data_IF_339208782291
#
_entry.id   IF_339208782291
#
_cell.length_a   1.000
_cell.length_b   1.000
_cell.length_c   1.000
_cell.angle_alpha   90.00
_cell.angle_beta   90.00
_cell.angle_gamma   90.00
#
_symmetry.space_group_name_H-M   'P 1'
#
loop_
_entity.id
_entity.type
_entity.pdbx_description
1 polymer ?
#
# COMPACT_ATOMS: atom_id res chain seq x y z
N UNK A 1 -20.42 19.11 1.27
CA UNK A 1 -19.82 18.67 0.78
C UNK A 1 -19.08 17.18 0.54
N UNK A 2 -18.17 17.08 0.00
CA UNK A 2 -17.96 15.69 -0.26
C UNK A 2 -17.58 15.00 1.30
N UNK A 3 -18.05 13.32 0.98
CA UNK A 3 -17.47 12.80 2.54
C UNK A 3 -17.11 11.66 1.34
N UNK A 4 -16.23 10.87 2.30
CA UNK A 4 -15.73 9.17 1.80
C UNK A 4 -16.55 8.41 2.61
N UNK A 5 -16.95 7.07 2.30
CA UNK A 5 -17.16 6.25 2.56
C UNK A 5 -16.06 5.38 3.56
N UNK A 6 -16.66 5.24 4.90
CA UNK A 6 -15.49 4.57 6.14
C UNK A 6 -15.26 3.10 5.62
N UNK A 7 -13.62 2.43 5.61
CA UNK A 7 -14.04 1.62 5.26
C UNK A 7 -14.34 0.16 6.37
N UNK A 8 -14.79 -0.90 6.20
CA UNK A 8 -15.53 -1.78 6.62
C UNK A 8 -17.00 -1.15 6.64
N UNK A 9 -17.36 0.00 6.01
CA UNK A 9 -19.03 0.34 6.00
C UNK A 9 -19.49 0.23 4.16
N UNK A 10 -20.79 0.16 4.80
CA UNK A 10 -21.19 0.39 3.33
C UNK A 10 -22.43 1.35 3.84
N UNK A 11 -23.39 1.82 2.60
CA UNK A 11 -24.14 3.35 2.53
C UNK A 11 -25.36 2.54 1.83
N UNK A 12 -26.90 2.53 2.49
CA UNK A 12 -28.15 2.53 1.76
C UNK A 12 -28.42 4.02 1.33
N UNK A 13 -28.99 4.30 0.40
CA UNK A 13 -29.61 4.96 -0.40
C UNK A 13 -31.23 4.64 -0.17
N UNK A 14 -31.92 5.75 0.11
CA UNK A 14 -33.46 4.90 -0.65
C UNK A 14 -34.48 6.60 -0.35
N UNK A 15 -35.78 6.63 -0.85
CA UNK A 15 -36.34 7.83 -0.61
C UNK A 15 -36.54 8.16 0.74
N UNK A 16 -36.64 7.47 1.60
CA UNK A 16 -36.58 7.31 3.60
C UNK A 16 -35.14 8.20 4.15
N UNK A 17 -34.17 8.17 3.07
CA UNK A 17 -33.27 8.77 3.93
C UNK A 17 -31.79 7.64 3.39
N UNK A 18 -30.84 8.58 4.44
CA UNK A 18 -28.96 7.83 4.13
C UNK A 18 -29.17 6.80 5.61
N UNK A 19 -28.50 5.82 5.28
CA UNK A 19 -28.13 5.08 6.46
C UNK A 19 -27.08 4.39 6.48
N UNK A 20 -26.10 4.34 7.50
CA UNK A 20 -24.33 3.94 7.07
C UNK A 20 -24.57 2.76 7.91
N UNK A 21 -23.55 1.50 7.60
CA UNK A 21 -23.78 0.34 8.43
C UNK A 21 -22.57 0.37 8.46
N UNK A 22 -21.83 0.18 9.58
CA UNK A 22 -20.23 -0.70 9.75
C UNK A 22 -19.72 -2.24 9.92
N UNK A 23 -19.94 -3.47 8.72
CA UNK A 23 -19.74 -4.23 8.76
C UNK A 23 -18.60 -5.58 8.99
N UNK A 24 -17.78 -4.18 9.37
CA UNK A 24 -16.28 -4.82 10.09
C UNK A 24 -15.55 -3.96 10.33
N UNK A 25 -14.78 -4.43 11.32
CA UNK A 25 -14.14 -3.19 12.16
C UNK A 25 -12.59 -4.42 12.78
N UNK A 26 -11.55 -3.54 13.07
CA UNK A 26 -10.00 -4.42 13.25
C UNK A 26 -10.68 -4.38 14.72
N UNK A 27 -10.31 -5.86 15.45
CA UNK A 27 -10.19 -6.12 17.50
C UNK A 27 -9.09 -6.78 17.38
N UNK A 28 -8.76 -6.28 18.73
CA UNK A 28 -7.63 -7.07 19.23
C UNK A 28 -8.37 -8.47 19.80
N UNK A 29 -7.86 -9.69 19.64
CA UNK A 29 -8.59 -11.10 20.27
C UNK A 29 -6.82 -11.63 20.84
N UNK A 30 -7.30 -12.86 21.53
CA UNK A 30 -5.91 -13.63 21.89
C UNK A 30 -5.75 -14.42 21.05
N UNK A 31 -4.28 -14.61 20.98
CA UNK A 31 -3.84 -15.84 19.67
C UNK A 31 -3.47 -16.97 20.51
N UNK A 32 -3.90 -17.90 20.39
CA UNK A 32 -3.47 -19.29 20.95
C UNK A 32 -2.83 -20.32 20.04
N UNK A 33 -2.72 -20.08 18.71
CA UNK A 33 -1.86 -21.20 17.52
C UNK A 33 -0.29 -21.53 18.06
N UNK A 34 -0.06 -22.38 18.00
CA UNK A 34 1.42 -22.59 17.95
C UNK A 34 2.02 -21.75 16.68
N UNK A 35 3.36 -21.47 16.97
CA UNK A 35 4.27 -21.09 15.78
C UNK A 35 3.70 -21.46 14.36
N UNK A 36 4.12 -23.02 14.51
CA UNK A 36 3.62 -23.82 13.26
C UNK A 36 1.86 -23.94 12.49
N UNK A 37 1.55 -23.73 13.88
CA UNK A 37 0.06 -23.49 13.07
C UNK A 37 -0.35 -21.98 12.32
N UNK A 38 0.31 -21.21 13.40
CA UNK A 38 0.04 -19.75 12.59
C UNK A 38 1.15 -19.30 11.13
N UNK A 39 1.70 -20.12 11.27
CA UNK A 39 2.67 -20.46 9.30
C UNK A 39 2.02 -21.14 8.79
N UNK A 40 1.38 -21.73 8.80
CA UNK A 40 0.37 -22.74 7.95
C UNK A 40 -1.16 -22.00 7.53
N UNK A 41 -1.60 -21.32 8.75
CA UNK A 41 -2.77 -20.68 8.61
C UNK A 41 -2.47 -19.67 7.56
N UNK A 42 -1.63 -18.43 8.22
CA UNK A 42 -0.93 -17.20 7.19
C UNK A 42 -0.99 -17.64 5.76
N UNK A 43 0.06 -18.77 5.63
CA UNK A 43 0.38 -19.35 4.19
C UNK A 43 -0.93 -19.55 3.24
N UNK A 44 -2.02 -19.95 4.22
CA UNK A 44 -3.05 -20.85 3.27
C UNK A 44 -3.95 -19.48 3.10
N UNK A 45 -4.11 -17.87 4.09
CA UNK A 45 -5.14 -17.11 4.10
C UNK A 45 -4.51 -16.09 2.45
N UNK A 46 -3.17 -15.80 2.70
CA UNK A 46 -2.34 -15.55 2.03
C UNK A 46 -2.25 -15.80 0.33
N UNK A 47 -2.42 -17.30 0.09
CA UNK A 47 -2.62 -18.07 -0.76
C UNK A 47 -4.66 -18.18 -1.47
N UNK A 48 -4.99 -17.58 -0.75
CA UNK A 48 -6.88 -18.03 -0.67
C UNK A 48 -7.09 -16.54 -0.92
N UNK A 49 -6.44 -16.00 -0.88
CA UNK A 49 -7.01 -14.59 -0.85
C UNK A 49 -6.63 -13.93 -2.37
N UNK A 50 -4.87 -13.85 -2.52
CA UNK A 50 -4.18 -13.80 -3.82
C UNK A 50 -5.60 -14.49 -4.76
N UNK A 51 -5.74 -16.09 -4.54
CA UNK A 51 -6.69 -16.62 -5.50
C UNK A 51 -7.84 -15.88 -6.28
N UNK A 52 -8.79 -15.60 -5.01
CA UNK A 52 -9.86 -14.93 -5.10
C UNK A 52 -10.00 -13.83 -5.66
N UNK A 53 -8.71 -12.55 -6.07
CA UNK A 53 -8.06 -11.53 -6.54
C UNK A 53 -7.93 -11.92 -7.95
N UNK A 54 -7.66 -13.31 -8.18
CA UNK A 54 -7.32 -13.82 -9.79
C UNK A 54 -8.34 -14.33 -10.59
N UNK A 55 -9.57 -13.75 -10.35
CA UNK A 55 -11.08 -14.12 -10.73
C UNK A 55 -11.28 -13.17 -11.80
N UNK A 56 -11.14 -12.99 -12.84
CA UNK A 56 -11.25 -12.39 -14.03
C UNK A 56 -11.69 -12.88 -15.01
N UNK A 57 -12.32 -11.60 -16.00
CA UNK A 57 -13.11 -11.96 -17.44
C UNK A 57 -11.86 -11.63 -18.46
N UNK A 58 -10.89 -11.14 -18.44
CA UNK A 58 -9.76 -10.51 -19.21
C UNK A 58 -8.32 -11.37 -18.40
N UNK A 59 -7.48 -11.24 -19.34
CA UNK A 59 -5.89 -12.00 -18.66
C UNK A 59 -5.37 -10.68 -17.50
N UNK A 60 -4.86 -11.35 -16.47
CA UNK A 60 -4.15 -10.73 -15.63
C UNK A 60 -2.67 -10.37 -15.71
N UNK A 61 -2.17 -9.86 -14.83
CA UNK A 61 -0.54 -9.32 -14.97
C UNK A 61 -0.52 -9.38 -13.58
N UNK A 62 1.18 -9.11 -13.25
CA UNK A 62 1.48 -8.89 -11.93
C UNK A 62 2.35 -7.79 -12.12
N UNK A 63 2.30 -6.81 -10.69
CA UNK A 63 3.73 -5.77 -10.30
C UNK A 63 4.80 -6.59 -9.96
N UNK A 64 5.76 -6.49 -10.36
CA UNK A 64 6.96 -7.62 -9.65
C UNK A 64 8.19 -6.42 -9.42
N UNK A 65 8.53 -5.89 -8.42
CA UNK A 65 9.60 -5.29 -7.58
C UNK A 65 10.70 -6.16 -7.14
N UNK A 66 10.45 -7.68 -7.24
CA UNK A 66 11.52 -9.00 -6.47
C UNK A 66 11.83 -8.15 -4.57
N UNK A 67 11.00 -7.37 -4.50
CA UNK A 67 10.12 -7.55 -3.00
C UNK A 67 9.86 -8.93 -2.62
N UNK A 68 9.36 -9.20 -1.04
CA UNK A 68 8.77 -10.27 -0.88
C UNK A 68 7.35 -10.55 -1.34
N UNK A 69 6.91 -9.67 -0.99
CA UNK A 69 5.27 -9.60 -0.94
C UNK A 69 5.11 -9.69 -2.59
N UNK A 70 5.12 -8.78 -3.77
CA UNK A 70 5.34 -8.64 -4.63
C UNK A 70 5.97 -10.80 -5.90
N UNK A 71 6.86 -10.59 -4.99
CA UNK A 71 7.10 -12.02 -5.58
C UNK A 71 6.37 -13.28 -4.81
N UNK A 72 5.78 -13.41 -4.00
CA UNK A 72 4.51 -14.13 -3.37
C UNK A 72 3.30 -13.94 -4.13
N UNK A 73 2.52 -12.55 -4.53
CA UNK A 73 1.59 -12.66 -5.41
C UNK A 73 1.95 -13.25 -6.76
N UNK A 74 3.24 -12.60 -7.30
CA UNK A 74 3.11 -13.68 -8.62
C UNK A 74 3.66 -15.19 -9.03
N UNK A 75 4.30 -15.47 -7.47
CA UNK A 75 4.51 -16.93 -7.84
C UNK A 75 3.28 -17.69 -7.34
N UNK A 76 2.17 -17.42 -6.71
CA UNK A 76 0.88 -17.82 -6.93
C UNK A 76 0.33 -17.43 -7.74
N UNK A 77 0.09 -16.62 -8.21
CA UNK A 77 -0.75 -15.83 -9.58
C UNK A 77 0.10 -17.20 -11.04
N UNK A 78 1.74 -17.33 -10.85
CA UNK A 78 2.13 -18.12 -11.70
C UNK A 78 1.69 -19.79 -12.00
N UNK A 79 1.73 -19.99 -10.42
CA UNK A 79 1.31 -21.84 -10.55
C UNK A 79 -0.21 -21.51 -10.74
N UNK A 80 -0.96 -20.77 -10.36
CA UNK A 80 -2.36 -21.31 -10.89
C UNK A 80 -2.73 -20.89 -12.61
N UNK A 81 -1.86 -20.16 -13.10
CA UNK A 81 -2.03 -20.09 -14.62
C UNK A 81 -1.29 -20.88 -15.20
N UNK A 82 -0.36 -21.18 -14.66
CA UNK A 82 0.19 -22.87 -14.94
C UNK A 82 -0.70 -24.23 -15.14
N UNK A 83 -1.39 -24.53 -14.18
CA UNK A 83 -2.53 -25.52 -14.48
C UNK A 83 -3.50 -25.01 -15.14
N UNK A 84 -3.45 -23.81 -15.47
CA UNK A 84 -4.30 -23.68 -17.13
C UNK A 84 -3.77 -23.77 -18.71
N UNK A 85 -2.24 -23.77 -18.44
CA UNK A 85 -1.69 -23.62 -19.73
C UNK A 85 -1.50 -22.30 -20.21
N UNK A 86 -0.93 -21.40 -19.37
CA UNK A 86 -0.91 -20.30 -19.43
C UNK A 86 0.19 -19.54 -18.57
N UNK A 87 0.32 -18.75 -19.65
CA UNK A 87 2.12 -18.13 -18.89
C UNK A 87 1.24 -16.63 -17.98
N UNK A 88 1.98 -16.17 -16.77
CA UNK A 88 2.12 -15.24 -16.20
C UNK A 88 2.72 -14.16 -16.99
N UNK A 89 2.35 -12.95 -17.55
CA UNK A 89 2.87 -11.75 -17.74
C UNK A 89 3.15 -10.84 -16.23
N UNK A 90 4.27 -10.36 -16.42
CA UNK A 90 4.67 -9.63 -15.43
C UNK A 90 5.52 -8.30 -15.67
N UNK A 91 5.42 -7.13 -15.06
CA UNK A 91 6.03 -5.77 -14.88
C UNK A 91 6.47 -5.43 -13.57
N UNK A 92 7.65 -4.47 -14.51
CA UNK A 92 8.75 -4.14 -13.43
C UNK A 92 8.36 -2.46 -13.70
N UNK A 93 9.31 -1.85 -12.89
CA UNK A 93 9.04 -0.30 -12.84
C UNK A 93 10.60 -0.03 -12.83
N UNK A 94 11.36 1.04 -13.55
CA UNK A 94 12.46 1.52 -13.27
C UNK A 94 12.66 3.28 -13.54
N UNK A 95 14.39 3.58 -13.60
CA UNK A 95 14.03 4.71 -13.63
C UNK A 95 15.86 4.95 -14.62
N UNK A 96 15.11 5.92 -15.56
CA UNK A 96 16.64 5.69 -17.12
C UNK A 96 17.72 5.84 -16.26
N UNK A 97 18.49 4.95 -16.69
CA UNK A 97 19.55 5.42 -15.85
C UNK A 97 20.11 5.29 -14.30
N UNK A 98 19.11 4.46 -13.89
CA UNK A 98 19.04 4.05 -12.60
C UNK A 98 19.85 3.38 -11.69
N UNK A 99 21.12 2.70 -12.62
CA UNK A 99 22.34 2.15 -12.60
C UNK A 99 23.28 2.98 -12.42
N UNK A 100 23.14 4.15 -12.46
CA UNK A 100 24.51 5.26 -12.47
C UNK A 100 24.46 6.03 -11.46
N UNK A 101 22.55 6.58 -10.74
CA UNK A 101 22.62 7.62 -10.01
C UNK A 101 21.77 6.92 -8.67
N UNK A 102 21.77 5.30 -8.50
CA UNK A 102 21.28 5.12 -7.42
C UNK A 102 22.06 4.85 -6.17
N UNK A 103 21.70 5.44 -5.22
CA UNK A 103 22.44 5.26 -3.78
C UNK A 103 21.88 4.79 -2.40
N UNK A 104 22.05 3.84 -1.73
CA UNK A 104 21.49 2.68 -1.10
C UNK A 104 21.44 3.90 0.00
N UNK A 105 19.79 3.65 0.45
CA UNK A 105 19.71 3.98 1.85
C UNK A 105 19.04 3.18 2.94
N UNK A 106 17.99 3.93 3.79
CA UNK A 106 17.91 2.33 5.22
C UNK A 106 16.69 2.18 4.60
N UNK A 107 16.19 2.84 3.57
CA UNK A 107 14.25 1.66 2.83
C UNK A 107 14.93 1.28 1.84
N UNK A 108 16.07 1.39 1.06
CA UNK A 108 16.20 1.03 -0.04
C UNK A 108 17.92 0.56 -0.17
N UNK A 109 18.30 -0.58 0.50
CA UNK A 109 19.54 -1.21 0.46
C UNK A 109 20.47 -1.41 -0.51
N UNK A 110 19.65 -1.57 -2.04
CA UNK A 110 20.18 -2.26 -2.85
C UNK A 110 18.87 -1.42 -4.02
N UNK A 111 19.83 -2.19 -5.27
CA UNK A 111 18.68 -2.23 -6.33
C UNK A 111 17.71 -3.49 -6.31
N UNK A 112 16.12 -2.73 -7.07
CA UNK A 112 15.22 -4.15 -7.55
C UNK A 112 15.63 -5.14 -8.41
N UNK A 113 16.25 -5.02 -9.48
CA UNK A 113 16.40 -5.30 -11.16
C UNK A 113 17.02 -6.50 -10.50
N UNK A 114 18.47 -6.85 -9.87
CA UNK A 114 18.59 -8.25 -9.90
C UNK A 114 18.08 -9.01 -8.76
N UNK A 115 17.26 -8.95 -8.04
CA UNK A 115 15.96 -9.53 -7.48
C UNK A 115 14.53 -9.68 -8.77
N UNK A 116 14.31 -8.82 -8.97
CA UNK A 116 13.37 -8.83 -10.20
C UNK A 116 13.76 -10.08 -11.27
N UNK A 117 14.96 -9.91 -11.62
CA UNK A 117 15.80 -10.86 -12.92
C UNK A 117 15.53 -12.65 -12.48
N UNK A 118 15.98 -12.58 -10.46
CA UNK A 118 15.58 -14.10 -10.25
C UNK A 118 14.29 -14.63 -10.30
N UNK A 119 13.48 -13.55 -10.00
CA UNK A 119 12.16 -13.90 -10.24
C UNK A 119 11.45 -14.69 -11.37
N UNK A 120 11.82 -13.55 -11.89
CA UNK A 120 11.29 -14.05 -13.97
C UNK A 120 12.02 -14.98 -14.01
N UNK A 121 12.93 -15.44 -13.61
CA UNK A 121 13.59 -16.20 -14.09
C UNK A 121 13.36 -18.02 -13.82
N UNK A 122 12.65 -17.91 -12.09
CA UNK A 122 11.83 -18.97 -11.56
C UNK A 122 10.52 -18.94 -11.91
N UNK A 123 9.97 -17.79 -12.13
CA UNK A 123 8.64 -17.82 -12.62
C UNK A 123 8.15 -18.65 -14.05
N UNK A 124 9.29 -18.22 -15.18
CA UNK A 124 9.02 -18.05 -16.12
C UNK A 124 8.42 -17.40 -16.42
N UNK A 125 8.30 -16.23 -16.25
CA UNK A 125 7.06 -15.35 -16.57
C UNK A 125 7.17 -14.35 -17.66
N UNK A 126 6.41 -14.38 -18.56
CA UNK A 126 6.66 -12.95 -19.89
C UNK A 126 6.93 -11.31 -19.04
N UNK A 127 8.13 -11.51 -19.10
CA UNK A 127 8.28 -9.79 -18.33
C UNK A 127 8.51 -8.81 -19.00
N UNK A 128 8.26 -7.35 -18.68
CA UNK A 128 8.73 -6.27 -19.40
C UNK A 128 8.84 -5.12 -18.19
N UNK A 129 10.14 -4.64 -18.66
CA UNK A 129 11.08 -3.92 -17.98
C UNK A 129 10.34 -1.77 -18.36
N UNK A 130 9.43 -1.49 -17.69
CA UNK A 130 8.98 -0.11 -18.00
C UNK A 130 10.12 1.16 -17.43
N UNK A 131 10.48 1.63 -18.01
CA UNK A 131 11.13 3.01 -17.65
C UNK A 131 11.16 4.07 -18.18
N UNK A 132 10.68 5.00 -16.83
CA UNK A 132 10.85 6.45 -17.12
C UNK A 132 11.64 7.44 -17.42
N UNK A 133 11.98 8.91 -17.27
CA UNK A 133 12.17 9.69 -16.85
C UNK A 133 12.29 10.84 -16.57
N UNK A 134 13.70 11.45 -16.11
CA UNK A 134 12.57 12.94 -15.27
C UNK A 134 11.90 13.62 -16.03
N UNK A 135 11.71 13.61 -17.27
CA UNK A 135 10.79 14.88 -18.20
C UNK A 135 9.65 14.07 -18.15
N UNK A 136 9.66 12.87 -18.40
CA UNK A 136 7.92 11.78 -18.81
C UNK A 136 7.72 12.19 -17.01
N UNK A 137 8.37 12.01 -16.37
CA UNK A 137 7.25 12.36 -14.66
C UNK A 137 7.26 13.42 -14.71
N UNK A 138 7.66 14.71 -15.12
CA UNK A 138 7.87 15.83 -14.71
C UNK A 138 6.52 16.79 -15.79
N UNK A 139 6.14 16.14 -17.06
CA UNK A 139 5.09 15.85 -17.79
C UNK A 139 3.91 15.49 -17.21
N UNK A 140 3.88 14.60 -16.79
CA UNK A 140 2.60 13.48 -15.98
C UNK A 140 2.27 14.05 -14.62
N UNK A 141 2.80 15.39 -13.78
CA UNK A 141 2.56 15.98 -12.93
C UNK A 141 1.02 16.41 -12.72
N UNK A 142 0.64 17.13 -13.76
CA UNK A 142 -0.93 17.98 -13.71
C UNK A 142 -1.94 16.77 -13.76
N UNK A 143 -1.38 15.49 -14.83
CA UNK A 143 -2.53 14.39 -15.24
C UNK A 143 -2.52 13.84 -13.94
N UNK A 144 -1.48 12.99 -12.67
CA UNK A 144 -1.75 13.12 -11.88
C UNK A 144 -2.45 13.54 -10.61
N UNK A 145 -2.47 14.96 -10.51
CA UNK A 145 -3.24 15.47 -9.70
C UNK A 145 -4.74 15.48 -10.25
N UNK A 146 -5.16 15.22 -12.14
CA UNK A 146 -6.22 15.02 -12.36
C UNK A 146 -6.88 14.16 -11.74
N UNK A 147 -5.65 12.67 -11.81
CA UNK A 147 -6.39 11.03 -11.07
C UNK A 147 -6.54 11.58 -9.94
N UNK A 148 -6.23 12.41 -9.04
CA UNK A 148 -6.59 12.47 -7.81
C UNK A 148 -7.62 13.78 -7.25
N UNK A 149 -7.83 14.31 -8.19
CA UNK A 149 -8.56 15.69 -8.02
C UNK A 149 -8.25 16.47 -6.50
N UNK A 150 -6.77 16.16 -6.33
CA UNK A 150 -6.26 17.22 -5.43
C UNK A 150 -5.15 16.87 -5.70
N UNK A 151 -3.80 18.01 -5.36
CA UNK A 151 -2.20 17.51 -5.29
C UNK A 151 -1.87 16.63 -4.29
N UNK A 152 -1.21 15.64 -5.11
CA UNK A 152 -0.74 14.25 -4.39
C UNK A 152 0.87 14.46 -4.22
N UNK A 153 1.50 13.00 -4.20
CA UNK A 153 2.80 13.11 -3.90
C UNK A 153 3.27 12.97 -5.17
N UNK A 154 3.89 14.07 -6.00
CA UNK A 154 4.00 14.34 -6.88
C UNK A 154 5.25 13.89 -7.88
N UNK A 155 6.21 13.42 -7.00
CA UNK A 155 7.07 12.43 -7.64
C UNK A 155 7.10 10.86 -7.66
N UNK A 156 6.06 10.27 -6.90
CA UNK A 156 5.96 8.95 -6.90
C UNK A 156 4.46 8.72 -7.66
N UNK A 157 3.58 9.37 -7.65
CA UNK A 157 2.16 9.43 -8.43
C UNK A 157 2.51 9.44 -9.78
N UNK A 158 3.14 10.48 -10.51
CA UNK A 158 3.24 11.07 -11.69
C UNK A 158 4.38 10.01 -12.45
N UNK A 159 5.14 9.13 -11.72
CA UNK A 159 6.09 8.28 -12.29
C UNK A 159 4.70 6.59 -12.60
N UNK A 160 4.12 6.65 -11.24
CA UNK A 160 2.96 5.77 -10.81
C UNK A 160 1.76 5.81 -12.36
N UNK A 161 1.64 6.86 -12.84
CA UNK A 161 0.29 7.07 -13.46
C UNK A 161 0.99 7.11 -15.14
N UNK A 162 2.44 7.17 -15.25
CA UNK A 162 2.80 6.95 -16.76
C UNK A 162 2.91 5.29 -17.02
N UNK A 163 3.36 4.19 -15.66
CA UNK A 163 3.59 2.87 -15.31
C UNK A 163 1.99 2.35 -16.05
N UNK A 164 1.31 2.76 -15.04
CA UNK A 164 -0.10 2.26 -15.17
C UNK A 164 -1.18 2.22 -16.40
N UNK A 165 -0.74 3.58 -16.88
CA UNK A 165 -1.14 4.05 -18.74
C UNK A 165 -0.61 2.71 -19.63
N UNK A 166 1.03 2.33 -19.06
CA UNK A 166 1.95 2.05 -20.30
C UNK A 166 1.23 -0.06 -20.06
N UNK A 167 1.22 -0.03 -18.89
CA UNK A 167 0.51 -1.43 -18.86
C UNK A 167 -1.30 -1.46 -19.36
N UNK A 168 -1.90 -0.29 -18.78
CA UNK A 168 -3.09 -0.62 -19.35
C UNK A 168 -3.38 -0.54 -20.84
N UNK A 169 -2.32 -0.22 -21.50
CA UNK A 169 -2.21 -0.48 -23.34
C UNK A 169 -2.76 -2.14 -23.73
N UNK A 170 -1.98 -3.07 -22.65
CA UNK A 170 -1.98 -4.25 -22.87
C UNK A 170 -3.03 -5.30 -21.89
N UNK A 171 -2.86 -4.95 -20.75
CA UNK A 171 -3.70 -5.51 -19.55
C UNK A 171 -4.76 -4.63 -18.89
N UNK A 172 -5.57 -5.09 -18.43
CA UNK A 172 -6.72 -4.62 -17.64
C UNK A 172 -7.18 -4.42 -16.03
N UNK A 173 -6.56 -6.06 -15.44
CA UNK A 173 -6.13 -6.40 -14.51
C UNK A 173 -4.90 -6.54 -13.85
N UNK A 174 -4.84 -5.90 -12.79
CA UNK A 174 -3.21 -6.26 -12.11
C UNK A 174 -3.24 -6.70 -11.16
N UNK A 175 -2.51 -7.84 -10.30
CA UNK A 175 -2.16 -7.83 -8.98
C UNK A 175 -1.08 -6.95 -8.33
N UNK A 176 -0.92 -6.78 -7.18
CA UNK A 176 0.17 -5.82 -6.71
C UNK A 176 0.28 -6.41 -5.46
N UNK A 177 1.52 -6.59 -4.62
CA UNK A 177 1.97 -6.54 -3.35
C UNK A 177 2.10 -5.36 -2.61
N UNK A 178 1.10 -4.58 -2.68
CA UNK A 178 0.42 -3.61 -2.05
C UNK A 178 -0.06 -4.20 -0.38
N UNK A 179 0.18 -3.22 0.47
CA UNK A 179 -0.27 -3.70 1.91
C UNK A 179 -0.13 -5.24 2.29
N UNK A 180 0.97 -5.59 2.42
CA UNK A 180 1.38 -6.38 2.53
C UNK A 180 2.19 -6.06 4.16
N UNK A 181 3.44 -4.70 3.64
CA UNK A 181 3.92 -4.32 5.31
C UNK A 181 3.36 -3.86 6.18
N UNK A 182 1.98 -3.19 5.70
CA UNK A 182 0.90 -2.85 6.40
C UNK A 182 0.50 -3.81 7.71
N UNK A 183 0.44 -4.80 6.98
CA UNK A 183 -0.77 -5.97 7.61
C UNK A 183 0.43 -6.58 8.27
N UNK A 184 1.40 -6.91 7.88
CA UNK A 184 2.48 -8.06 8.60
C UNK A 184 3.54 -7.13 9.10
N UNK A 185 3.29 -5.79 9.07
CA UNK A 185 4.41 -5.44 10.22
C UNK A 185 6.22 -4.89 9.27
N UNK A 186 5.93 -4.93 8.14
CA UNK A 186 7.25 -4.96 7.46
C UNK A 186 8.45 -3.75 7.36
N UNK A 187 7.33 -2.71 7.84
CA UNK A 187 7.97 -0.90 7.92
C UNK A 187 9.11 -0.77 9.60
N UNK A 188 10.06 -0.23 9.04
CA UNK A 188 11.11 -0.22 10.53
C UNK A 188 10.63 0.20 11.69
N UNK A 189 9.05 0.97 11.40
CA UNK A 189 8.49 1.96 13.00
C UNK A 189 7.85 0.83 13.63
N UNK A 190 8.18 -0.50 13.22
CA UNK A 190 7.67 -1.92 14.25
C UNK A 190 8.38 -2.62 14.57
N UNK A 191 10.14 -2.27 14.37
CA UNK A 191 11.48 -2.78 14.89
C UNK A 191 12.31 -1.65 15.41
N UNK A 192 12.17 -0.86 15.14
CA UNK A 192 13.27 0.86 15.58
C UNK A 192 12.40 1.41 17.40
N UNK A 193 13.16 0.56 18.41
CA UNK A 193 12.39 1.35 19.44
C UNK A 193 12.08 3.01 19.37
N UNK A 194 12.64 3.52 19.24
CA UNK A 194 12.45 5.10 18.94
C UNK A 194 11.14 5.38 18.09
N UNK A 195 11.05 4.84 17.51
CA UNK A 195 9.62 5.18 16.20
C UNK A 195 8.51 4.54 16.96
N UNK A 196 8.79 2.89 18.12
CA UNK A 196 7.48 2.07 18.30
C UNK A 196 7.16 3.14 19.69
N UNK A 197 8.09 3.58 19.90
CA UNK A 197 7.91 4.36 21.43
C UNK A 197 7.20 5.84 21.23
N UNK A 198 7.38 6.22 19.37
CA UNK A 198 7.36 7.68 19.51
C UNK A 198 5.52 8.76 19.79
N UNK A 199 5.07 7.98 20.70
CA UNK A 199 3.61 8.44 20.93
C UNK A 199 3.55 9.31 19.80
N UNK A 200 3.30 9.26 18.62
CA UNK A 200 2.56 9.79 17.54
C UNK A 200 2.60 8.62 16.33
N UNK A 201 2.10 9.18 15.40
CA UNK A 201 2.11 8.56 14.12
C UNK A 201 3.09 8.44 13.65
N UNK A 202 4.26 7.23 13.79
CA UNK A 202 5.86 7.18 13.48
C UNK A 202 6.17 7.34 12.18
N UNK A 203 5.10 7.45 11.24
CA UNK A 203 5.48 7.85 9.64
C UNK A 203 5.53 9.38 9.82
N UNK A 204 4.83 10.12 10.39
CA UNK A 204 4.98 11.67 10.34
C UNK A 204 5.23 11.71 12.35
N UNK A 205 6.53 11.96 11.88
CA UNK A 205 6.90 12.15 13.63
C UNK A 205 6.73 13.68 13.78
N UNK A 206 7.19 14.42 12.70
CA UNK A 206 7.48 16.10 12.85
C UNK A 206 6.44 16.57 11.77
N UNK A 207 5.40 17.91 11.81
CA UNK A 207 5.02 18.38 10.86
C UNK A 207 5.88 19.56 10.16
N UNK A 208 7.03 19.64 10.88
CA UNK A 208 7.61 21.09 10.73
C UNK A 208 8.15 21.15 8.87
N UNK A 209 8.64 20.19 8.54
CA UNK A 209 8.63 20.07 6.93
C UNK A 209 7.58 20.55 6.33
N UNK A 210 6.22 20.01 6.62
CA UNK A 210 5.29 21.19 6.05
C UNK A 210 4.54 22.28 6.31
N UNK A 211 4.70 22.48 7.54
CA UNK A 211 5.47 23.69 8.06
C UNK A 211 5.75 25.23 7.27
N UNK A 212 7.02 24.52 6.91
CA UNK A 212 7.87 25.87 6.69
C UNK A 212 7.44 26.27 5.10
N UNK A 213 6.68 25.66 4.46
CA UNK A 213 5.79 26.02 2.87
C UNK A 213 4.37 26.37 3.43
N UNK A 214 4.36 26.64 4.24
CA UNK A 214 3.01 27.51 4.73
C UNK A 214 3.08 29.15 5.40
N UNK A 215 2.29 29.98 5.31
CA UNK A 215 2.58 30.99 5.69
C UNK A 215 2.30 31.12 7.49
N UNK A 216 2.93 31.86 8.30
CA UNK A 216 2.57 31.84 9.76
C UNK A 216 1.40 31.71 10.04
N UNK A 217 0.32 32.96 9.88
CA UNK A 217 -0.91 33.38 10.04
C UNK A 217 -1.85 31.94 9.67
N UNK A 218 -1.50 31.65 8.81
CA UNK A 218 -1.96 30.23 8.03
C UNK A 218 -1.92 29.26 9.14
N UNK A 219 -0.55 28.85 9.71
CA UNK A 219 0.11 27.42 10.19
C UNK A 219 -0.78 27.52 11.59
N UNK A 220 -0.78 29.07 12.55
CA UNK A 220 -1.07 29.24 13.66
C UNK A 220 -2.71 29.29 13.66
N UNK A 221 -3.07 29.33 12.59
CA UNK A 221 -4.98 29.00 12.39
C UNK A 221 -5.10 27.80 12.22
N UNK A 222 -4.32 26.98 11.52
CA UNK A 222 -4.55 25.52 11.46
C UNK A 222 -4.59 24.90 12.48
N UNK A 223 -3.69 24.98 13.73
CA UNK A 223 -3.49 24.14 14.79
C UNK A 223 -3.10 22.61 14.77
N UNK A 224 -2.17 22.59 14.28
CA UNK A 224 -1.87 21.31 13.01
C UNK A 224 -1.17 20.28 13.96
N UNK A 225 -0.37 20.78 14.92
CA UNK A 225 -0.09 19.55 16.23
C UNK A 225 -1.49 19.30 17.10
N UNK A 226 -2.09 19.93 17.38
CA UNK A 226 -3.29 19.50 17.87
C UNK A 226 -4.14 18.98 17.53
N UNK A 227 -4.59 19.21 15.85
CA UNK A 227 -4.96 18.37 15.39
C UNK A 227 -4.73 17.32 15.37
N UNK A 228 -3.63 16.83 14.90
CA UNK A 228 -2.73 15.64 14.59
C UNK A 228 -3.03 14.40 15.75
N UNK A 229 -2.58 15.40 17.14
CA UNK A 229 -2.48 14.92 18.63
C UNK A 229 -4.00 14.12 18.66
N UNK A 230 -4.94 15.20 18.74
CA UNK A 230 -6.34 14.39 18.98
C UNK A 230 -6.85 13.41 18.04
N UNK A 231 -6.31 13.19 16.84
CA UNK A 231 -6.42 12.18 16.10
C UNK A 231 -5.83 11.06 16.62
N UNK A 232 -4.63 11.26 17.33
CA UNK A 232 -3.71 10.35 17.98
C UNK A 232 -4.29 9.51 18.75
N UNK A 233 -4.51 10.69 19.41
CA UNK A 233 -5.31 10.10 21.11
C UNK A 233 -6.48 9.48 21.41
N UNK A 234 -7.13 9.87 19.94
CA UNK A 234 -8.61 9.38 19.92
C UNK A 234 -8.76 8.06 19.53
N UNK A 235 -7.39 7.71 18.14
CA UNK A 235 -7.56 6.64 17.24
C UNK A 235 -7.02 5.65 18.35
N UNK A 236 -6.09 5.74 19.62
CA UNK A 236 -5.22 5.05 19.93
C UNK A 236 -6.47 4.29 21.29
N UNK A 237 -7.23 5.68 21.66
CA UNK A 237 -8.17 4.87 22.63
C UNK A 237 -9.32 3.69 21.99
N UNK A 238 -9.53 3.75 20.96
CA UNK A 238 -10.26 2.63 20.42
C UNK A 238 -9.94 1.14 20.86
N UNK A 239 -8.35 1.55 20.43
CA UNK A 239 -7.75 -0.06 20.76
C UNK A 239 -7.46 -0.57 22.26
N UNK A 240 -8.50 -2.04 22.10
CA UNK A 240 -8.64 -2.91 23.06
C UNK A 240 -7.11 -3.29 23.43
N UNK A 241 -5.92 -3.18 24.46
CA UNK A 241 -4.84 -3.68 24.59
C UNK A 241 -5.37 -5.08 25.94
N UNK A 242 -4.87 -6.53 24.99
CA UNK A 242 -4.84 -7.56 25.95
C UNK A 242 -4.38 -7.50 26.95
N UNK A 243 -4.86 -8.40 27.69
CA UNK A 243 -4.66 -8.92 29.31
C UNK A 243 -3.01 -9.14 29.32
N UNK A 244 -2.36 -8.83 29.58
CA UNK A 244 -0.76 -9.59 30.29
C UNK A 244 -0.18 -9.28 28.83
N UNK A 245 -0.18 -8.47 28.30
CA UNK A 245 0.70 -8.17 26.71
C UNK A 245 1.78 -7.06 27.14
N UNK A 246 2.84 -7.26 27.01
CA UNK A 246 4.14 -6.50 27.37
C UNK A 246 3.59 -4.99 26.91
N UNK A 247 4.22 -3.93 26.96
CA UNK A 247 4.27 -2.51 26.50
C UNK A 247 4.71 -2.67 25.07
N UNK A 248 5.65 -3.16 24.56
CA UNK A 248 6.25 -3.62 23.16
C UNK A 248 5.29 -4.16 22.45
N UNK A 249 4.24 -5.28 22.42
CA UNK A 249 3.61 -5.88 22.16
C UNK A 249 2.00 -4.86 22.06
N UNK A 250 1.80 -3.96 23.06
CA UNK A 250 0.45 -3.28 23.17
C UNK A 250 1.37 -2.00 21.76
N UNK A 251 2.04 -1.66 22.26
CA UNK A 251 2.88 -0.76 21.22
C UNK A 251 2.59 -0.83 19.39
N UNK A 252 3.41 -2.45 19.39
CA UNK A 252 3.04 -2.64 17.98
C UNK A 252 1.40 -3.56 17.63
N UNK A 253 0.83 -3.18 18.25
CA UNK A 253 -0.91 -3.49 18.36
C UNK A 253 -1.36 -2.21 17.70
N UNK A 254 -0.95 -0.67 18.70
CA UNK A 254 -1.17 0.13 18.40
C UNK A 254 -0.70 0.97 17.02
N UNK A 255 0.64 0.54 16.69
CA UNK A 255 1.27 0.79 15.32
C UNK A 255 0.56 0.23 14.17
N UNK A 256 0.26 -1.04 14.47
CA UNK A 256 -0.43 -1.89 13.15
C UNK A 256 -1.63 -1.25 12.94
N UNK A 257 -2.68 -0.98 14.31
CA UNK A 257 -3.85 0.07 13.91
C UNK A 257 -4.00 0.79 13.12
N UNK A 258 -2.89 1.42 14.03
CA UNK A 258 -2.63 3.02 13.06
C UNK A 258 -2.75 2.64 11.55
N UNK A 259 -1.57 2.13 11.09
CA UNK A 259 -1.10 1.57 10.16
C UNK A 259 -1.89 1.24 9.18
N UNK A 260 -2.82 0.38 9.29
CA UNK A 260 -3.95 -0.08 8.21
C UNK A 260 -5.40 0.75 8.57
N UNK A 261 -6.06 2.05 9.85
CA UNK A 261 -6.59 2.55 9.73
C UNK A 261 -6.19 4.20 8.95
N UNK A 262 -4.74 4.50 8.46
CA UNK A 262 -4.54 5.95 7.98
C UNK A 262 -3.69 5.46 7.16
N UNK A 263 -2.16 5.31 7.18
CA UNK A 263 -1.30 5.13 5.95
C UNK A 263 -1.77 3.53 4.92
N UNK A 264 -1.94 2.51 5.46
CA UNK A 264 -3.00 1.73 4.33
C UNK A 264 -3.62 2.28 3.50
N UNK A 265 -4.67 3.46 4.02
CA UNK A 265 -5.68 3.89 3.24
C UNK A 265 -5.05 4.69 2.25
N UNK A 266 -4.28 5.73 2.85
CA UNK A 266 -3.62 6.56 1.77
C UNK A 266 -2.81 5.98 0.40
N UNK A 267 -2.34 4.74 0.88
CA UNK A 267 -1.58 3.73 -0.88
C UNK A 267 -2.68 2.89 -1.24
N UNK A 268 -3.55 2.52 -0.98
CA UNK A 268 -4.62 2.01 -1.51
C UNK A 268 -5.65 3.46 -2.30
N UNK A 269 -6.00 4.32 -1.95
CA UNK A 269 -6.19 5.64 -2.62
C UNK A 269 -5.36 5.88 -3.80
N UNK A 270 -4.17 5.69 -3.23
CA UNK A 270 -2.88 6.59 -4.47
C UNK A 270 -3.16 5.64 -5.66
N UNK A 271 -2.66 3.96 -5.50
CA UNK A 271 -3.03 2.89 -6.38
C UNK A 271 -4.53 2.68 -7.05
N UNK A 272 -5.20 3.35 -6.39
CA UNK A 272 -6.85 3.09 -7.07
C UNK A 272 -6.92 3.76 -7.68
N UNK A 273 -7.00 5.47 -7.67
CA UNK A 273 -6.99 6.57 -8.15
C UNK A 273 -6.50 6.87 -9.13
N UNK A 274 -5.29 6.63 -9.37
CA UNK A 274 -3.97 6.49 -10.63
C UNK A 274 -4.10 5.29 -11.40
N UNK A 275 -4.67 4.20 -10.82
CA UNK A 275 -4.60 3.08 -11.76
C UNK A 275 -6.09 2.90 -12.61
N UNK A 276 -6.92 3.18 -11.67
CA UNK A 276 -8.25 3.30 -12.76
C UNK A 276 -8.30 4.53 -13.38
N UNK A 277 -8.17 5.93 -13.19
CA UNK A 277 -7.52 6.94 -14.16
C UNK A 277 -7.11 6.76 -15.67
N UNK A 278 -6.20 5.55 -15.38
CA UNK A 278 -5.47 5.07 -16.58
C UNK A 278 -6.55 3.84 -17.24
N UNK A 279 -7.52 3.54 -16.52
CA UNK A 279 -7.89 2.04 -17.17
C UNK A 279 -7.49 0.77 -17.03
N UNK A 280 -6.86 0.99 -15.54
CA UNK A 280 -6.20 -0.53 -14.88
C UNK A 280 -6.84 -0.54 -13.56
N UNK A 281 -7.42 -2.02 -13.56
CA UNK A 281 -7.52 -2.26 -12.30
C UNK A 281 -6.79 -2.96 -11.33
N UNK A 282 -6.45 -2.10 -10.36
CA UNK A 282 -5.31 -2.57 -9.32
C UNK A 282 -5.67 -3.60 -8.08
N UNK A 283 -5.35 -4.63 -7.96
CA UNK A 283 -5.90 -5.55 -6.94
C UNK A 283 -4.97 -5.78 -6.08
N UNK A 284 -4.94 -6.14 -4.47
CA UNK A 284 -4.03 -5.99 -3.59
C UNK A 284 -4.56 -6.90 -3.06
#
# INVERSE_FOLDING_TARGET
GFHELLPGCYLTCSVFGRKMTQYFHLESRPHFDSYEETVEKTSFLIQDAIKRQMVSDVPICTFLSGGVDSSVVSAVCAAELKKQGKKLTTFSFDFIDNDKYFKANSFQPSQDRPYVDKMVSFLDSDHHYLECDNKMQADLLYRSVDAHDLPCMADIDSSLQYFCEEVSHSHKVVLTGECADEVFGGYPWFHREEMLNSGTFPWTPSLTPRKVLLKDDLVESLHMDEYVKMIYDRSVSEINVLPSESEIETNRRRIGYLNIRFFMQTLLNRMDRTSMFSGLEARV
#
